data_IF_316549319775
#
_entry.id   IF_316549319775
#
_cell.length_a   1.000
_cell.length_b   1.000
_cell.length_c   1.000
_cell.angle_alpha   90.00
_cell.angle_beta   90.00
_cell.angle_gamma   90.00
#
_symmetry.space_group_name_H-M   'P 1'
#
loop_
_entity.id
_entity.type
_entity.pdbx_description
1 polymer ?
#
# COMPACT_ATOMS: atom_id res chain seq x y z
N UNK A 1 -13.47 -3.12 17.84
CA UNK A 1 -13.92 -4.53 17.67
C UNK A 1 -12.70 -5.10 17.49
N UNK A 2 -12.54 -6.97 17.64
CA UNK A 2 -11.59 -7.36 18.26
C UNK A 2 -11.59 -8.11 16.70
N UNK A 3 -10.12 -8.62 16.31
CA UNK A 3 -10.02 -10.06 14.68
C UNK A 3 -11.32 -10.45 14.87
N UNK A 4 -11.56 -11.22 15.60
CA UNK A 4 -12.63 -12.41 15.43
C UNK A 4 -13.84 -11.91 15.13
N UNK A 5 -14.26 -10.27 16.19
CA UNK A 5 -16.01 -10.23 15.21
C UNK A 5 -15.78 -9.42 14.02
N UNK A 6 -13.97 -9.07 13.36
CA UNK A 6 -14.11 -8.62 11.84
C UNK A 6 -14.26 -9.72 10.61
N UNK A 7 -13.69 -10.89 11.75
CA UNK A 7 -14.08 -12.23 11.10
C UNK A 7 -15.38 -12.70 10.54
N UNK A 8 -16.62 -12.46 11.80
CA UNK A 8 -17.75 -12.97 11.49
C UNK A 8 -18.49 -12.21 10.90
N UNK A 9 -18.29 -10.84 10.71
CA UNK A 9 -18.59 -9.89 10.19
C UNK A 9 -18.16 -10.16 8.41
N UNK A 10 -16.89 -10.95 8.31
CA UNK A 10 -16.68 -10.91 6.84
C UNK A 10 -16.97 -12.26 6.07
N UNK A 11 -17.36 -13.12 7.14
CA UNK A 11 -18.21 -14.37 7.10
C UNK A 11 -19.37 -14.42 6.12
N UNK A 12 -20.08 -13.08 7.00
CA UNK A 12 -21.48 -12.92 6.63
C UNK A 12 -21.37 -12.04 5.48
N UNK A 13 -20.25 -11.44 5.07
CA UNK A 13 -20.62 -10.76 3.60
C UNK A 13 -20.30 -11.65 2.72
N UNK A 14 -18.93 -12.54 2.78
CA UNK A 14 -18.49 -13.28 1.86
C UNK A 14 -17.52 -14.56 2.84
N UNK A 15 -18.35 -15.39 2.39
CA UNK A 15 -17.85 -16.86 2.86
C UNK A 15 -17.01 -17.21 2.27
N UNK A 16 -17.03 -16.72 0.75
CA UNK A 16 -15.45 -17.46 -0.37
C UNK A 16 -14.04 -16.73 0.44
N UNK A 17 -14.02 -15.49 0.74
CA UNK A 17 -13.63 -14.45 0.75
C UNK A 17 -12.91 -15.04 2.74
N UNK A 18 -13.67 -15.12 3.42
CA UNK A 18 -13.65 -16.25 4.49
C UNK A 18 -12.98 -17.54 4.58
N UNK A 19 -13.64 -18.03 3.82
CA UNK A 19 -12.53 -19.19 3.37
C UNK A 19 -10.84 -19.22 3.18
N UNK A 20 -10.99 -18.18 1.92
CA UNK A 20 -9.53 -17.85 1.30
C UNK A 20 -9.14 -17.46 2.58
N UNK A 21 -8.95 -16.71 3.40
CA UNK A 21 -8.43 -15.78 4.72
C UNK A 21 -7.77 -16.45 5.89
N UNK A 22 -9.17 -17.63 5.84
CA UNK A 22 -8.86 -18.23 7.12
C UNK A 22 -7.48 -19.48 6.43
N UNK A 23 -7.86 -19.79 5.84
CA UNK A 23 -6.40 -20.93 4.93
C UNK A 23 -5.18 -20.28 4.94
N UNK A 24 -5.07 -19.07 5.48
CA UNK A 24 -3.43 -18.19 5.60
C UNK A 24 -3.51 -17.59 6.63
N UNK A 25 -2.17 -17.57 7.43
CA UNK A 25 -1.80 -17.14 8.76
C UNK A 25 -2.33 -15.62 9.22
N UNK A 26 -3.16 -15.40 9.58
CA UNK A 26 -3.50 -14.21 9.97
C UNK A 26 -2.24 -12.79 10.30
N UNK A 27 -1.36 -13.45 10.71
CA UNK A 27 -0.26 -12.56 10.68
C UNK A 27 0.85 -11.91 9.20
N UNK A 28 0.22 -12.42 7.90
CA UNK A 28 0.59 -12.01 7.11
C UNK A 28 -0.23 -10.97 5.98
N UNK A 29 -1.93 -10.69 6.90
CA UNK A 29 -2.38 -10.17 6.07
C UNK A 29 -3.76 -9.38 7.07
N UNK A 30 -3.26 -9.42 8.48
CA UNK A 30 -4.23 -9.16 9.64
C UNK A 30 -3.66 -7.88 10.19
N UNK A 31 -3.74 -6.68 10.00
CA UNK A 31 -3.09 -5.40 10.89
C UNK A 31 -3.28 -6.30 12.78
N UNK A 32 -4.18 -6.58 12.96
CA UNK A 32 -4.44 -6.69 14.65
C UNK A 32 -3.32 -7.93 15.20
N UNK A 33 -2.59 -8.48 13.88
CA UNK A 33 -1.32 -9.29 14.13
C UNK A 33 -0.13 -8.90 13.85
N UNK A 34 0.34 -7.82 13.14
CA UNK A 34 1.08 -6.88 12.96
C UNK A 34 2.26 -5.90 14.38
N UNK A 35 3.65 -6.69 14.43
CA UNK A 35 4.21 -5.83 15.59
C UNK A 35 4.06 -4.49 15.32
N UNK A 36 3.90 -3.94 16.65
CA UNK A 36 4.15 -2.67 16.84
C UNK A 36 5.29 -1.82 16.10
N UNK A 37 6.28 -2.31 15.93
CA UNK A 37 7.42 -1.66 15.08
C UNK A 37 7.41 -1.35 14.01
N UNK A 38 6.17 -1.54 13.42
CA UNK A 38 5.58 -1.24 11.78
C UNK A 38 4.46 -0.94 11.58
N UNK A 39 3.78 0.27 12.72
CA UNK A 39 2.57 1.06 12.44
C UNK A 39 3.13 2.01 11.51
N UNK A 40 3.61 1.78 10.28
CA UNK A 40 3.35 2.65 9.48
C UNK A 40 2.24 1.98 8.35
N UNK A 41 1.25 3.37 8.59
CA UNK A 41 0.04 3.56 8.02
C UNK A 41 -0.31 3.42 6.32
N UNK A 42 1.17 3.27 5.86
CA UNK A 42 1.83 2.45 4.36
C UNK A 42 1.78 1.22 4.34
N UNK A 43 0.22 0.57 4.86
CA UNK A 43 -0.14 -0.70 3.74
C UNK A 43 0.71 -0.08 2.08
N UNK A 44 1.20 -1.03 1.60
CA UNK A 44 1.63 -0.65 0.19
C UNK A 44 1.18 -0.09 -0.75
N UNK A 45 -0.86 -0.16 -0.91
CA UNK A 45 -1.19 0.83 -1.66
C UNK A 45 -1.26 1.96 -1.93
N UNK A 46 -0.65 2.81 -0.46
CA UNK A 46 -1.15 4.50 -0.49
C UNK A 46 0.69 4.55 -1.23
N UNK A 47 1.81 3.40 -1.06
CA UNK A 47 2.95 4.33 -1.43
C UNK A 47 2.53 3.69 -2.92
N UNK A 48 1.91 2.90 -3.73
CA UNK A 48 1.55 2.84 -5.04
C UNK A 48 0.83 4.13 -5.64
N UNK A 49 -0.21 4.25 -4.67
CA UNK A 49 -0.71 5.13 -5.22
C UNK A 49 -0.14 6.00 -5.75
N UNK A 50 0.19 6.82 -4.49
CA UNK A 50 1.34 8.41 -4.26
C UNK A 50 2.42 8.19 -5.34
N UNK A 51 2.85 7.23 -5.83
CA UNK A 51 3.85 7.09 -7.03
C UNK A 51 3.09 7.06 -8.26
N UNK A 52 2.21 6.47 -8.20
CA UNK A 52 1.51 6.75 -9.49
C UNK A 52 0.89 7.69 -10.04
N UNK A 53 0.00 8.78 -9.11
CA UNK A 53 -0.30 10.17 -9.19
C UNK A 53 0.92 10.82 -9.01
N UNK A 54 2.11 10.78 -8.82
CA UNK A 54 3.05 11.46 -9.11
C UNK A 54 4.08 11.52 -10.53
N UNK A 55 3.73 10.25 -11.19
CA UNK A 55 4.41 10.08 -12.17
C UNK A 55 2.98 10.52 -13.28
N UNK A 56 1.83 10.66 -13.13
CA UNK A 56 0.88 10.46 -14.36
C UNK A 56 1.04 11.52 -14.89
N UNK A 57 1.95 12.58 -15.09
CA UNK A 57 2.42 14.02 -16.63
C UNK A 57 3.66 13.22 -16.88
N UNK A 58 4.67 11.97 -16.45
CA UNK A 58 5.33 11.56 -17.08
C UNK A 58 4.81 10.44 -18.28
N UNK A 59 3.85 9.41 -17.69
CA UNK A 59 3.61 8.47 -18.52
C UNK A 59 3.12 8.64 -19.94
N UNK A 60 2.99 9.57 -20.55
CA UNK A 60 2.85 9.96 -21.64
C UNK A 60 3.59 10.39 -22.84
N UNK A 61 4.83 10.48 -22.07
CA UNK A 61 6.36 10.44 -22.70
C UNK A 61 6.97 9.58 -23.17
N UNK A 62 8.11 9.69 -24.09
CA UNK A 62 9.04 9.06 -24.65
C UNK A 62 9.45 8.47 -23.65
N UNK A 63 10.18 7.50 -23.69
CA UNK A 63 10.99 6.50 -22.40
C UNK A 63 12.27 7.11 -21.80
N UNK A 64 12.79 8.33 -22.43
CA UNK A 64 13.86 9.36 -22.04
C UNK A 64 13.56 10.61 -21.13
N UNK A 65 12.39 10.95 -22.01
CA UNK A 65 11.73 12.29 -21.52
C UNK A 65 10.95 11.83 -19.70
N UNK A 66 10.40 10.56 -20.19
CA UNK A 66 9.62 10.14 -18.69
C UNK A 66 10.18 9.82 -17.73
N UNK A 67 11.77 9.47 -17.68
CA UNK A 67 12.52 9.05 -17.08
C UNK A 67 13.23 10.29 -16.77
N UNK A 68 13.61 11.18 -17.33
CA UNK A 68 13.87 12.18 -16.81
C UNK A 68 12.97 13.32 -15.71
N UNK A 69 12.22 12.94 -16.08
CA UNK A 69 11.07 13.97 -15.09
C UNK A 69 11.01 13.01 -14.19
N UNK A 70 10.91 11.68 -13.98
CA UNK A 70 11.13 10.96 -12.68
C UNK A 70 12.19 11.15 -11.98
N UNK A 71 13.36 11.43 -12.68
CA UNK A 71 14.43 11.56 -11.71
C UNK A 71 14.64 12.88 -11.34
N UNK A 72 13.95 13.75 -11.59
CA UNK A 72 13.93 15.30 -11.47
C UNK A 72 13.55 15.51 -10.01
N UNK A 73 12.13 15.12 -10.43
CA UNK A 73 10.76 14.53 -9.35
C UNK A 73 11.59 13.83 -7.94
N UNK A 74 12.23 13.16 -8.11
CA UNK A 74 13.25 11.97 -6.80
C UNK A 74 13.82 13.19 -6.37
N UNK A 75 14.69 13.76 -7.05
CA UNK A 75 15.58 14.64 -6.28
C UNK A 75 15.49 15.81 -5.33
N UNK A 76 14.15 16.43 -6.76
CA UNK A 76 13.77 17.42 -5.79
C UNK A 76 12.80 17.34 -4.31
N UNK A 77 12.18 16.14 -4.38
CA UNK A 77 11.87 15.52 -3.43
C UNK A 77 12.19 15.12 -2.11
N UNK A 78 13.35 14.75 -1.84
CA UNK A 78 14.65 13.88 -0.97
C UNK A 78 15.66 15.38 -0.67
N UNK A 79 15.55 16.27 -1.61
CA UNK A 79 15.89 17.54 -1.01
C UNK A 79 15.36 18.39 -0.21
N UNK A 80 14.02 18.33 -0.38
CA UNK A 80 13.22 19.22 0.07
C UNK A 80 12.60 18.26 1.77
N UNK A 81 12.86 16.97 1.93
CA UNK A 81 12.44 16.11 2.61
C UNK A 81 14.17 16.24 3.54
N UNK A 82 15.37 16.31 3.23
CA UNK A 82 16.31 17.04 4.60
C UNK A 82 16.20 17.99 5.07
N UNK A 83 15.59 18.34 5.06
CA UNK A 83 15.30 20.55 5.38
C UNK A 83 13.98 19.85 6.87
#
# INVERSE_FOLDING_TARGET
>A
MGFNQWMEKMKTESLPTYNWLAGKYAKHWSRAFFKDTALCDMACNNICEAFNAAILAARDKPIITMLEMIRNYLMTRLVRKRA
#
